data_IF_934614862854
#
_entry.id   IF_934614862854
#
_cell.length_a   1.000
_cell.length_b   1.000
_cell.length_c   1.000
_cell.angle_alpha   90.00
_cell.angle_beta   90.00
_cell.angle_gamma   90.00
#
_symmetry.space_group_name_H-M   'P 1'
#
loop_
_entity.id
_entity.type
_entity.pdbx_description
1 polymer ?
#
# COMPACT_ATOMS: atom_id res chain seq x y z
N UNK A 1 -16.75 -7.21 21.32
CA UNK A 1 -15.01 -6.86 21.87
C UNK A 1 -14.21 -6.54 21.92
N UNK A 2 -13.57 -7.26 20.55
CA UNK A 2 -12.82 -7.73 19.58
C UNK A 2 -12.02 -6.19 19.22
N UNK A 3 -13.46 -5.80 17.70
CA UNK A 3 -13.46 -4.64 17.50
C UNK A 3 -12.77 -3.22 17.88
N UNK A 4 -13.69 -2.89 19.47
CA UNK A 4 -12.97 -1.72 19.90
C UNK A 4 -11.58 -1.94 20.48
N UNK A 5 -10.97 -3.01 21.08
CA UNK A 5 -9.48 -3.21 21.11
C UNK A 5 -8.35 -2.63 20.19
N UNK A 6 -9.27 -3.26 18.80
CA UNK A 6 -8.34 -2.76 17.43
C UNK A 6 -8.33 -1.46 17.37
N UNK A 7 -9.57 -0.83 17.34
CA UNK A 7 -9.71 0.28 17.05
C UNK A 7 -8.85 0.70 18.25
N UNK A 8 -8.94 1.36 19.24
CA UNK A 8 -8.14 1.41 20.43
C UNK A 8 -6.80 1.55 19.50
N UNK A 9 -6.34 0.05 19.68
CA UNK A 9 -4.70 0.27 19.04
C UNK A 9 -4.29 0.82 18.36
N UNK A 10 -4.83 0.85 17.34
CA UNK A 10 -4.98 2.08 15.58
C UNK A 10 -5.11 3.33 16.53
N UNK A 11 -5.43 4.06 16.88
CA UNK A 11 -5.87 5.47 17.62
C UNK A 11 -4.21 5.37 18.15
N UNK A 12 -3.82 4.39 19.31
CA UNK A 12 -2.56 4.85 20.06
C UNK A 12 -1.43 4.70 19.07
N UNK A 13 -1.60 3.93 17.76
CA UNK A 13 -0.28 3.47 16.86
C UNK A 13 -0.26 5.58 16.41
N UNK A 14 -1.39 5.77 15.85
CA UNK A 14 -1.40 7.11 14.95
C UNK A 14 -1.14 8.19 16.01
N UNK A 15 -1.56 8.35 17.18
CA UNK A 15 -1.15 9.37 17.87
C UNK A 15 0.22 9.80 18.22
N UNK A 16 1.26 8.54 17.97
CA UNK A 16 2.81 8.00 18.49
C UNK A 16 3.38 9.11 16.76
N UNK A 17 2.38 9.06 15.61
CA UNK A 17 2.30 9.99 14.81
C UNK A 17 2.75 11.32 14.70
N UNK A 18 3.91 11.93 14.78
CA UNK A 18 3.92 14.02 14.95
C UNK A 18 2.51 14.92 13.76
N UNK A 19 2.35 14.16 13.05
CA UNK A 19 1.71 14.57 11.20
C UNK A 19 0.27 14.42 11.39
N UNK A 20 0.42 13.30 12.21
CA UNK A 20 -1.34 12.85 12.61
C UNK A 20 -1.85 13.66 14.36
N UNK A 21 -0.79 13.85 15.16
CA UNK A 21 -1.26 15.30 15.96
C UNK A 21 -1.04 16.24 15.81
N UNK A 22 -0.49 17.10 14.79
CA UNK A 22 -0.22 18.12 14.14
C UNK A 22 -1.93 18.33 13.22
N UNK A 23 -2.19 17.75 12.57
CA UNK A 23 -3.71 17.43 11.75
C UNK A 23 -4.80 17.78 12.73
N UNK A 24 -5.10 16.61 13.39
CA UNK A 24 -5.28 16.55 14.51
C UNK A 24 -6.02 17.73 15.62
N UNK A 25 -4.80 18.68 16.24
CA UNK A 25 -4.83 19.92 16.91
C UNK A 25 -5.11 20.83 15.58
N UNK A 26 -4.78 20.64 14.64
CA UNK A 26 -5.39 21.83 13.54
C UNK A 26 -6.86 21.18 13.47
N UNK A 27 -7.29 20.42 13.29
CA UNK A 27 -8.51 20.20 12.35
C UNK A 27 -9.74 20.77 13.94
N UNK A 28 -9.36 20.63 15.52
CA UNK A 28 -9.81 20.62 16.10
C UNK A 28 -9.82 22.32 16.66
N UNK A 29 -8.23 23.03 16.60
CA UNK A 29 -8.57 24.63 15.82
C UNK A 29 -9.66 25.15 15.23
N UNK A 30 -9.74 24.39 14.20
CA UNK A 30 -10.83 25.30 12.88
C UNK A 30 -11.99 24.73 13.68
N UNK A 31 -12.47 24.14 13.70
CA UNK A 31 -14.21 23.02 14.42
C UNK A 31 -14.31 23.78 15.42
N UNK A 32 -13.60 24.18 16.64
CA UNK A 32 -13.93 24.99 17.49
C UNK A 32 -14.15 26.73 17.04
N UNK A 33 -12.90 26.82 16.59
CA UNK A 33 -12.64 28.15 15.93
C UNK A 33 -14.28 28.81 15.13
N UNK A 34 -14.61 27.79 14.16
CA UNK A 34 -15.47 28.00 13.40
C UNK A 34 -17.19 28.24 14.29
N UNK A 35 -16.98 26.96 15.30
CA UNK A 35 -17.83 27.12 15.71
C UNK A 35 -18.84 28.27 17.07
N UNK A 36 -17.36 28.77 17.20
CA UNK A 36 -17.76 29.91 18.77
C UNK A 36 -17.48 30.78 17.55
N UNK A 37 -17.67 31.20 16.26
CA UNK A 37 -17.65 32.36 15.81
C UNK A 37 -18.83 32.34 14.95
N UNK A 38 -19.11 31.29 14.61
CA UNK A 38 -21.04 31.05 14.38
C UNK A 38 -22.05 31.21 15.53
N UNK A 39 -21.74 30.76 16.83
CA UNK A 39 -22.78 30.63 17.89
C UNK A 39 -22.50 32.49 18.02
N UNK A 40 -21.55 33.00 18.15
CA UNK A 40 -21.07 34.42 18.60
C UNK A 40 -22.29 35.19 17.83
N UNK A 41 -21.67 35.32 16.14
CA UNK A 41 -22.91 35.95 15.21
C UNK A 41 -24.45 35.69 15.05
N UNK A 42 -24.79 34.16 15.54
CA UNK A 42 -26.20 33.97 15.88
C UNK A 42 -26.81 34.89 17.33
N UNK A 43 -25.85 34.70 18.32
CA UNK A 43 -26.32 35.69 19.62
C UNK A 43 -26.11 37.19 19.13
N UNK A 44 -25.51 37.51 18.37
CA UNK A 44 -25.38 38.92 18.17
C UNK A 44 -26.77 39.26 16.99
N UNK A 45 -27.25 38.37 16.34
CA UNK A 45 -28.26 38.33 15.43
C UNK A 45 -29.68 38.33 16.07
N UNK A 46 -29.43 37.54 17.11
CA UNK A 46 -30.70 37.49 18.07
C UNK A 46 -31.02 38.43 19.32
N UNK A 47 -30.19 39.32 19.69
CA UNK A 47 -29.61 40.66 20.30
C UNK A 47 -29.83 40.32 22.02
N UNK A 48 -29.40 38.53 21.94
CA UNK A 48 -29.20 38.24 23.48
C UNK A 48 -27.69 38.10 24.11
N UNK A 49 -27.92 38.66 25.44
CA UNK A 49 -26.43 38.40 26.13
C UNK A 49 -26.11 36.84 26.15
N UNK A 50 -24.56 36.78 26.45
CA UNK A 50 -24.03 35.02 25.97
C UNK A 50 -23.44 34.42 26.21
N UNK A 51 -23.91 34.58 27.78
CA UNK A 51 -23.78 33.41 28.45
C UNK A 51 -24.07 32.16 29.16
N UNK A 52 -25.61 32.29 29.13
CA UNK A 52 -25.36 30.37 29.42
C UNK A 52 -25.62 29.73 27.88
N UNK A 53 -26.49 30.56 27.54
CA UNK A 53 -26.40 29.40 25.71
C UNK A 53 -25.27 29.20 25.18
N UNK A 54 -23.99 29.68 25.50
CA UNK A 54 -22.50 29.79 24.77
C UNK A 54 -22.33 28.36 25.49
N UNK A 55 -22.04 28.24 26.79
CA UNK A 55 -21.74 27.17 27.84
C UNK A 55 -22.58 26.01 26.94
N UNK A 56 -23.70 25.74 26.95
CA UNK A 56 -24.60 24.79 26.69
C UNK A 56 -24.07 24.39 25.39
N UNK A 57 -23.94 25.22 24.41
CA UNK A 57 -23.43 25.02 22.84
C UNK A 57 -22.07 24.05 22.94
N UNK A 58 -20.67 24.81 24.30
CA UNK A 58 -19.89 24.04 23.53
C UNK A 58 -19.65 23.02 24.33
N UNK A 59 -20.72 22.60 25.35
CA UNK A 59 -20.44 21.15 26.28
C UNK A 59 -21.23 20.13 25.12
N UNK A 60 -22.52 20.31 24.17
CA UNK A 60 -22.78 19.69 23.33
C UNK A 60 -21.97 19.50 21.93
N UNK A 61 -21.10 20.45 21.44
CA UNK A 61 -20.68 20.59 20.11
C UNK A 61 -19.34 19.93 20.31
N UNK A 62 -18.99 19.98 21.72
CA UNK A 62 -17.54 19.53 22.45
C UNK A 62 -17.15 18.14 22.12
N UNK A 63 -18.03 17.33 21.98
CA UNK A 63 -17.99 15.66 21.84
C UNK A 63 -18.18 15.72 20.44
N UNK A 64 -18.85 16.09 19.70
CA UNK A 64 -19.10 16.14 17.93
C UNK A 64 -18.18 16.47 17.27
N UNK A 65 -17.25 17.13 17.96
CA UNK A 65 -16.22 18.04 17.46
C UNK A 65 -14.98 17.00 17.64
N UNK A 66 -14.75 16.72 18.59
CA UNK A 66 -14.06 15.52 18.57
C UNK A 66 -14.05 14.05 18.27
N UNK A 67 -15.37 14.05 18.05
CA UNK A 67 -15.69 12.38 17.16
C UNK A 67 -14.98 13.26 15.38
N UNK A 68 -15.56 14.06 15.17
CA UNK A 68 -15.63 14.74 13.88
C UNK A 68 -14.01 15.10 13.54
N UNK A 69 -13.19 15.39 14.38
CA UNK A 69 -11.70 15.81 14.10
C UNK A 69 -11.28 14.72 14.44
N UNK A 70 -11.09 13.49 15.37
CA UNK A 70 -10.65 12.32 15.07
C UNK A 70 -11.05 11.39 13.61
N UNK A 71 -11.72 11.61 12.90
CA UNK A 71 -12.26 10.91 12.07
C UNK A 71 -11.79 11.35 10.99
N UNK A 72 -12.10 13.34 10.59
CA UNK A 72 -11.29 14.27 9.99
C UNK A 72 -9.73 13.60 9.69
N UNK A 73 -9.26 13.45 10.75
CA UNK A 73 -7.62 13.30 10.60
C UNK A 73 -7.39 12.19 10.71
N UNK A 74 -7.58 11.10 10.37
CA UNK A 74 -7.59 9.48 10.36
C UNK A 74 -6.78 9.54 8.46
N UNK A 75 -5.92 8.81 8.63
CA UNK A 75 -5.24 9.34 7.43
C UNK A 75 -5.72 8.31 6.07
N UNK A 76 -5.49 8.69 4.89
CA UNK A 76 -6.17 8.01 3.90
C UNK A 76 -5.23 6.71 3.38
N UNK A 77 -6.00 5.48 3.07
CA UNK A 77 -5.33 4.35 3.84
C UNK A 77 -5.59 3.79 1.78
N UNK A 78 -5.58 4.54 0.91
CA UNK A 78 -6.71 4.18 -0.29
C UNK A 78 -6.41 5.47 -1.33
N UNK A 79 -5.39 5.29 -2.11
CA UNK A 79 -6.00 6.60 -3.05
C UNK A 79 -6.06 5.96 -4.18
N UNK A 80 -6.32 6.73 -5.12
CA UNK A 80 -6.57 6.24 -6.42
C UNK A 80 -6.05 7.43 -7.57
N UNK A 81 -5.40 7.65 -8.28
CA UNK A 81 -4.90 8.53 -8.89
C UNK A 81 -5.38 8.54 -10.65
N UNK A 82 -5.52 9.33 -11.01
CA UNK A 82 -5.69 9.64 -12.49
C UNK A 82 -4.98 11.06 -13.47
N UNK A 83 -4.25 10.12 -14.69
CA UNK A 83 -4.06 11.42 -15.90
C UNK A 83 -4.39 11.42 -16.59
N UNK A 84 -4.85 12.71 -17.16
CA UNK A 84 -5.63 13.05 -18.34
C UNK A 84 -5.14 12.47 -19.58
N UNK A 85 -3.97 12.11 -19.30
CA UNK A 85 -3.13 11.73 -21.05
C UNK A 85 -2.96 9.81 -20.82
N UNK A 86 -3.34 9.39 -19.22
CA UNK A 86 -2.99 7.74 -18.89
C UNK A 86 -4.33 7.15 -19.01
N UNK A 87 -4.89 6.38 -20.08
CA UNK A 87 -5.92 5.24 -19.83
C UNK A 87 -5.90 4.11 -18.67
N UNK A 88 -4.53 4.14 -17.97
CA UNK A 88 -4.86 3.10 -16.66
C UNK A 88 -5.03 3.86 -15.71
N UNK A 89 -5.53 3.54 -14.61
CA UNK A 89 -5.84 4.25 -13.18
C UNK A 89 -4.54 3.34 -12.22
N UNK A 90 -4.30 4.87 -11.69
CA UNK A 90 -2.92 3.93 -10.48
C UNK A 90 -3.43 4.15 -9.24
N UNK A 91 -3.50 3.48 -8.06
CA UNK A 91 -3.93 3.20 -7.49
C UNK A 91 -2.68 2.84 -5.99
N UNK A 92 -2.95 3.51 -4.87
CA UNK A 92 -1.53 2.97 -3.52
C UNK A 92 -2.49 3.39 -3.03
N UNK A 93 -2.71 2.14 -2.33
CA UNK A 93 -3.36 1.03 -0.96
C UNK A 93 -2.63 0.76 0.39
N UNK A 94 -2.48 0.73 1.55
CA UNK A 94 -2.64 -0.03 2.52
C UNK A 94 -3.60 -1.19 2.54
N UNK A 95 -2.70 -2.09 2.80
CA UNK A 95 -4.00 -3.45 2.87
C UNK A 95 -2.47 -5.24 2.67
N UNK A 96 -3.56 -5.97 2.33
CA UNK A 96 -2.91 -7.26 2.13
C UNK A 96 -3.35 -7.25 0.64
N UNK A 97 -1.82 -7.76 0.36
CA UNK A 97 -1.70 -7.64 -0.84
C UNK A 97 -2.59 -8.89 -1.81
N UNK A 98 -2.92 -10.21 -1.00
CA UNK A 98 -3.74 -11.07 -1.65
C UNK A 98 -5.00 -11.00 -1.74
N UNK A 99 -5.77 -9.89 -1.26
CA UNK A 99 -6.75 -9.33 -0.82
C UNK A 99 -7.75 -8.99 -2.48
N UNK A 100 -7.32 -9.62 -3.23
CA UNK A 100 -8.10 -9.23 -4.82
C UNK A 100 -8.88 -10.38 -5.62
N UNK A 101 -9.73 -9.70 -6.42
CA UNK A 101 -10.60 -11.06 -7.04
C UNK A 101 -10.17 -10.66 -8.84
N UNK A 102 -9.46 -9.63 -8.92
CA UNK A 102 -9.49 -9.04 -10.23
C UNK A 102 -8.07 -8.47 -11.06
N UNK A 103 -6.86 -8.80 -9.75
CA UNK A 103 -5.80 -7.89 -10.43
C UNK A 103 -4.73 -9.24 -10.20
N UNK A 104 -4.00 -9.00 -11.12
CA UNK A 104 -2.58 -9.90 -11.56
C UNK A 104 -1.38 -9.50 -9.98
N UNK A 105 -1.43 -10.72 -8.93
CA UNK A 105 -0.54 -10.36 -7.98
C UNK A 105 0.80 -10.35 -8.40
N UNK A 106 1.60 -9.79 -7.97
CA UNK A 106 3.43 -9.77 -7.84
C UNK A 106 3.79 -10.45 -6.79
N UNK A 107 4.61 -11.29 -6.91
CA UNK A 107 5.61 -12.23 -5.70
C UNK A 107 6.98 -12.01 -6.27
N UNK A 108 8.11 -11.11 -5.28
CA UNK A 108 8.99 -11.05 -5.72
C UNK A 108 9.79 -12.07 -5.36
N UNK A 109 10.80 -12.82 -5.97
CA UNK A 109 11.82 -13.83 -5.87
C UNK A 109 13.10 -13.62 -5.67
N UNK A 110 14.06 -14.43 -5.16
CA UNK A 110 15.30 -14.59 -5.92
C UNK A 110 15.54 -15.16 -6.98
N UNK A 111 16.61 -15.10 -7.72
CA UNK A 111 16.73 -15.39 -9.06
C UNK A 111 17.10 -17.16 -9.65
N UNK A 112 16.91 -17.62 -8.56
CA UNK A 112 16.77 -19.28 -8.12
C UNK A 112 15.09 -19.43 -7.99
N UNK A 113 14.07 -18.69 -7.58
CA UNK A 113 12.69 -19.34 -7.19
C UNK A 113 12.66 -19.73 -6.40
N UNK A 114 13.94 -19.90 -5.16
CA UNK A 114 13.50 -20.80 -4.05
C UNK A 114 11.99 -20.39 -3.24
N UNK A 115 11.61 -21.77 -2.81
CA UNK A 115 10.21 -21.44 -1.90
C UNK A 115 9.97 -21.42 -0.66
N UNK A 116 11.70 -22.40 -0.02
CA UNK A 116 11.42 -23.00 1.06
C UNK A 116 12.98 -22.22 1.71
N UNK A 117 12.84 -22.61 3.15
CA UNK A 117 14.03 -22.27 3.97
C UNK A 117 15.54 -23.03 3.46
N UNK A 118 16.82 -22.46 3.54
CA UNK A 118 17.23 -20.96 4.30
C UNK A 118 16.61 -19.77 3.38
N UNK A 119 16.23 -19.85 2.21
CA UNK A 119 16.39 -18.59 1.63
C UNK A 119 14.96 -17.59 1.26
N UNK A 120 14.06 -18.71 2.12
CA UNK A 120 12.89 -17.66 1.72
C UNK A 120 12.53 -17.88 3.44
N UNK A 121 12.17 -16.26 4.11
CA UNK A 121 11.56 -15.91 5.46
C UNK A 121 10.38 -16.67 5.40
N UNK A 122 10.21 -16.43 6.97
CA UNK A 122 8.62 -17.43 7.43
C UNK A 122 7.54 -16.26 7.20
N UNK A 123 7.64 -14.98 6.76
CA UNK A 123 7.14 -13.62 6.61
C UNK A 123 7.13 -13.50 5.18
N UNK A 124 7.44 -14.31 4.36
CA UNK A 124 7.71 -13.40 2.65
C UNK A 124 6.72 -13.98 1.80
N UNK A 125 6.08 -12.87 1.04
CA UNK A 125 4.83 -13.07 0.22
C UNK A 125 5.27 -14.83 -0.19
N UNK A 126 6.11 -15.44 -0.65
CA UNK A 126 6.09 -16.95 -1.20
C UNK A 126 5.82 -17.72 0.31
N UNK A 127 6.02 -17.59 1.25
CA UNK A 127 4.93 -18.62 2.50
C UNK A 127 3.48 -17.84 2.46
N UNK A 128 3.84 -16.79 2.67
CA UNK A 128 1.64 -16.56 2.67
C UNK A 128 1.27 -17.12 2.02
N UNK A 129 1.90 -17.29 0.56
CA UNK A 129 1.04 -17.63 -1.03
C UNK A 129 0.97 -19.18 -0.33
N UNK A 130 1.90 -20.02 -0.19
CA UNK A 130 1.99 -21.04 0.01
C UNK A 130 0.76 -21.73 1.26
N UNK A 131 0.67 -20.95 2.34
CA UNK A 131 0.09 -21.19 3.56
C UNK A 131 -1.65 -20.87 3.26
N UNK A 132 -1.96 -19.82 1.95
CA UNK A 132 -3.25 -19.86 1.14
C UNK A 132 -3.47 -20.63 0.52
N UNK A 133 -2.89 -21.33 -0.37
CA UNK A 133 -3.12 -22.00 -1.39
C UNK A 133 -2.37 -23.86 -1.51
N UNK A 134 -1.22 -23.81 -1.20
CA UNK A 134 -0.08 -24.93 -0.75
C UNK A 134 -0.25 -25.78 0.73
N UNK A 135 -1.21 -25.39 1.56
CA UNK A 135 -1.16 -25.91 3.13
C UNK A 135 -0.17 -27.51 2.75
N UNK A 136 -1.10 -28.39 2.19
CA UNK A 136 -1.12 -29.81 2.02
C UNK A 136 0.24 -30.12 1.37
N UNK A 137 0.74 -29.27 0.42
CA UNK A 137 1.16 -29.65 -0.91
C UNK A 137 2.33 -28.78 -1.10
N UNK A 138 3.47 -27.95 -0.43
CA UNK A 138 3.82 -26.93 -0.26
C UNK A 138 4.98 -26.86 -1.88
N UNK A 139 5.33 -28.20 -2.02
CA UNK A 139 6.57 -28.69 -2.95
C UNK A 139 5.86 -28.51 -4.36
N UNK A 140 4.37 -28.37 -4.47
CA UNK A 140 3.78 -27.78 -5.89
C UNK A 140 3.43 -26.92 -6.35
N UNK A 141 4.38 -25.66 -5.79
CA UNK A 141 4.21 -24.58 -6.21
C UNK A 141 5.83 -24.34 -7.09
N UNK A 142 6.93 -25.33 -6.39
CA UNK A 142 8.21 -25.13 -6.74
C UNK A 142 8.17 -26.36 -8.07
N UNK A 143 7.31 -27.25 -8.25
CA UNK A 143 7.29 -28.31 -9.24
C UNK A 143 6.67 -27.23 -10.22
N UNK A 144 5.65 -26.83 -10.25
CA UNK A 144 5.02 -25.39 -11.27
C UNK A 144 5.55 -24.51 -11.47
N UNK A 145 7.09 -23.71 -10.43
CA UNK A 145 7.17 -22.94 -11.09
C UNK A 145 8.74 -23.39 -12.00
N UNK A 146 9.52 -24.66 -11.48
CA UNK A 146 10.16 -25.02 -12.63
C UNK A 146 9.70 -25.83 -13.72
N UNK A 147 8.57 -26.19 -13.74
CA UNK A 147 8.08 -26.71 -15.26
C UNK A 147 7.35 -25.89 -16.24
N UNK A 148 7.61 -24.45 -15.52
CA UNK A 148 6.79 -23.08 -16.60
C UNK A 148 8.35 -22.52 -16.93
N UNK A 149 9.37 -22.64 -15.80
CA UNK A 149 10.71 -22.46 -16.78
C UNK A 149 11.45 -23.26 -17.37
N UNK A 150 10.82 -24.86 -17.99
CA UNK A 150 11.00 -25.89 -19.05
C UNK A 150 12.51 -26.34 -18.20
N UNK A 151 12.64 -26.26 -17.02
CA UNK A 151 14.04 -26.15 -15.83
C UNK A 151 13.68 -28.50 -14.92
N UNK A 152 14.56 -28.95 -15.28
CA UNK A 152 14.70 -30.18 -14.46
C UNK A 152 15.46 -29.85 -12.80
N UNK A 153 16.38 -28.82 -13.16
CA UNK A 153 16.73 -28.42 -11.82
C UNK A 153 16.49 -27.15 -11.52
N UNK A 154 17.13 -26.97 -9.92
CA UNK A 154 17.06 -24.91 -9.79
C UNK A 154 18.31 -24.53 -10.50
N UNK A 155 18.32 -23.31 -11.28
CA UNK A 155 19.06 -22.82 -12.28
C UNK A 155 19.00 -21.09 -11.61
N UNK A 156 19.85 -20.67 -11.67
CA UNK A 156 20.07 -19.05 -11.81
C UNK A 156 19.21 -18.29 -12.92
N UNK A 157 18.26 -17.83 -12.47
CA UNK A 157 17.54 -17.02 -13.96
C UNK A 157 17.75 -15.39 -13.77
N UNK A 158 17.68 -14.87 -14.98
CA UNK A 158 18.16 -13.75 -15.58
C UNK A 158 17.54 -12.69 -14.74
N UNK A 159 17.97 -11.51 -14.10
CA UNK A 159 17.28 -10.34 -13.08
C UNK A 159 15.88 -9.98 -14.06
N UNK A 160 14.41 -9.83 -13.63
CA UNK A 160 13.39 -9.66 -14.28
C UNK A 160 12.53 -11.07 -15.12
N UNK A 161 12.92 -12.54 -15.16
CA UNK A 161 12.47 -13.44 -15.28
C UNK A 161 10.73 -13.45 -14.23
N UNK A 162 10.23 -13.83 -15.21
CA UNK A 162 8.32 -13.88 -14.67
C UNK A 162 8.16 -14.98 -14.93
N UNK A 163 7.90 -15.86 -13.92
CA UNK A 163 6.92 -16.98 -14.14
C UNK A 163 5.76 -16.71 -13.14
N UNK A 164 4.20 -17.06 -13.94
CA UNK A 164 3.53 -17.09 -14.38
C UNK A 164 2.06 -18.16 -13.64
N UNK A 165 2.10 -18.05 -12.94
CA UNK A 165 1.33 -19.29 -11.93
C UNK A 165 -0.86 -19.10 -11.59
N UNK A 166 -1.37 -19.55 -12.21
CA UNK A 166 -2.41 -19.39 -11.77
C UNK A 166 -3.14 -20.72 -9.92
N UNK A 167 -3.37 -20.01 -8.99
CA UNK A 167 -3.61 -20.75 -8.10
C UNK A 167 -5.07 -20.43 -7.31
N UNK A 168 -6.11 -21.31 -7.06
CA UNK A 168 -7.40 -20.32 -6.93
C UNK A 168 -8.06 -19.93 -7.98
N UNK A 169 -8.52 -18.78 -7.56
CA UNK A 169 -9.07 -17.71 -8.54
C UNK A 169 -8.08 -16.73 -9.30
N UNK A 170 -6.95 -16.26 -8.34
CA UNK A 170 -5.65 -15.80 -8.70
C UNK A 170 -5.02 -15.91 -9.67
N UNK A 171 -3.85 -15.27 -10.27
CA UNK A 171 -3.13 -15.30 -11.10
C UNK A 171 -1.78 -14.87 -10.42
N UNK A 172 -1.31 -15.25 -10.46
CA UNK A 172 0.82 -14.51 -9.28
C UNK A 172 1.49 -14.92 -10.21
N UNK A 173 2.87 -13.46 -10.68
CA UNK A 173 3.38 -13.24 -11.26
C UNK A 173 4.92 -13.17 -10.61
N UNK A 174 5.19 -14.23 -10.20
CA UNK A 174 6.86 -14.13 -9.77
C UNK A 174 8.13 -13.79 -10.88
N UNK A 175 8.40 -12.52 -9.92
CA UNK A 175 9.40 -11.72 -10.26
C UNK A 175 10.46 -11.79 -9.59
N UNK A 176 11.69 -12.50 -10.33
CA UNK A 176 13.03 -12.25 -10.13
C UNK A 176 14.05 -11.23 -9.94
N UNK A 177 14.23 -10.55 -8.83
CA UNK A 177 14.62 -9.66 -8.41
C UNK A 177 15.74 -9.55 -7.40
N UNK A 178 16.22 -10.36 -6.55
CA UNK A 178 16.91 -11.01 -5.62
C UNK A 178 17.80 -11.72 -6.08
N UNK A 179 19.41 -11.72 -5.73
CA UNK A 179 20.61 -12.82 -5.63
C UNK A 179 20.54 -13.46 -4.58
N UNK A 180 21.11 -14.73 -4.81
CA UNK A 180 21.12 -15.10 -3.73
C UNK A 180 22.80 -14.91 -3.09
N UNK A 181 22.58 -15.12 -1.19
CA UNK A 181 23.90 -14.66 -0.87
C UNK A 181 24.20 -15.87 -0.05
N UNK A 182 25.26 -16.99 -0.04
CA UNK A 182 25.83 -17.88 0.76
C UNK A 182 25.81 -17.61 2.39
N UNK A 183 26.22 -16.31 2.70
CA UNK A 183 26.56 -16.01 3.94
C UNK A 183 25.61 -14.98 4.47
N UNK A 184 24.91 -14.87 3.81
CA UNK A 184 23.81 -13.45 4.47
C UNK A 184 22.38 -13.58 3.55
N UNK A 185 21.60 -12.67 4.32
CA UNK A 185 20.27 -12.47 3.74
C UNK A 185 20.09 -11.96 1.82
N UNK A 186 19.55 -12.81 1.28
CA UNK A 186 19.27 -12.48 0.05
C UNK A 186 18.95 -10.53 0.04
N UNK A 187 20.09 -10.52 -1.56
CA UNK A 187 20.16 -9.03 -1.04
C UNK A 187 19.85 -8.43 -2.73
N UNK A 188 19.24 -7.18 -2.84
CA UNK A 188 18.37 -6.48 -4.15
C UNK A 188 19.27 -4.82 -4.53
N UNK A 189 19.81 -5.55 -5.45
CA UNK A 189 20.33 -4.17 -5.95
C UNK A 189 19.26 -3.28 -6.74
N UNK A 190 19.62 -2.29 -6.64
CA UNK A 190 18.62 -0.70 -7.02
C UNK A 190 18.75 -1.22 -9.03
N UNK A 191 19.51 -1.33 -9.26
CA UNK A 191 19.58 -1.37 -10.67
C UNK A 191 18.73 -2.91 -11.33
N UNK A 192 19.02 -3.59 -10.32
CA UNK A 192 18.14 -5.06 -10.64
C UNK A 192 16.45 -4.55 -10.14
N UNK A 193 15.90 -3.68 -9.08
CA UNK A 193 14.83 -3.43 -9.38
C UNK A 193 14.36 -2.84 -10.66
N UNK A 194 15.39 -1.93 -11.32
CA UNK A 194 14.84 -1.03 -12.35
C UNK A 194 14.65 -2.15 -13.85
N UNK A 195 15.70 -2.66 -13.60
CA UNK A 195 15.35 -3.59 -14.69
C UNK A 195 14.48 -4.52 -14.75
N UNK A 196 14.06 -4.90 -13.27
CA UNK A 196 12.86 -5.96 -13.12
C UNK A 196 11.32 -5.72 -13.80
N UNK A 197 11.41 -4.13 -12.93
CA UNK A 197 10.37 -3.67 -13.53
C UNK A 197 9.54 -3.26 -14.71
N UNK A 198 11.28 -2.94 -15.59
CA UNK A 198 11.04 -2.57 -16.85
C UNK A 198 10.49 -3.74 -17.77
N UNK A 199 11.20 -5.47 -17.00
CA UNK A 199 10.34 -6.51 -17.63
C UNK A 199 9.19 -6.24 -17.37
N UNK A 200 8.70 -6.22 -16.32
CA UNK A 200 7.05 -6.56 -15.51
C UNK A 200 6.14 -5.83 -16.64
N UNK A 201 6.74 -4.58 -17.12
CA UNK A 201 5.53 -4.06 -17.57
C UNK A 201 5.52 -4.19 -19.31
N UNK A 202 6.92 -4.53 -19.37
CA UNK A 202 6.54 -5.30 -20.93
C UNK A 202 5.88 -6.50 -21.16
N UNK A 203 6.01 -7.44 -19.94
CA UNK A 203 5.69 -8.50 -19.60
C UNK A 203 4.03 -8.31 -19.27
N UNK A 204 3.43 -7.50 -19.12
CA UNK A 204 2.04 -6.98 -18.47
C UNK A 204 1.46 -6.61 -19.76
N UNK A 205 1.81 -6.39 -20.75
CA UNK A 205 1.66 -5.57 -22.03
C UNK A 205 1.76 -6.87 -22.92
N UNK A 206 2.41 -7.28 -23.27
CA UNK A 206 2.65 -8.49 -24.13
C UNK A 206 1.61 -9.71 -23.70
N UNK A 207 0.85 -9.86 -22.50
CA UNK A 207 0.09 -10.46 -22.12
C UNK A 207 -1.08 -10.34 -22.02
N UNK A 208 -1.26 -8.87 -22.37
CA UNK A 208 -2.89 -7.75 -22.43
C UNK A 208 -3.71 -7.76 -21.08
N UNK A 209 -2.20 -7.84 -19.84
CA UNK A 209 -2.93 -7.79 -18.48
C UNK A 209 -3.19 -6.42 -17.98
N UNK A 210 -4.88 -6.76 -17.78
CA UNK A 210 -5.64 -5.25 -17.29
C UNK A 210 -4.89 -4.80 -15.71
N UNK A 211 -4.87 -5.18 -14.96
CA UNK A 211 -4.13 -4.58 -13.70
C UNK A 211 -3.23 -5.52 -13.25
N UNK A 212 -2.52 -5.10 -12.18
CA UNK A 212 -1.37 -5.31 -12.06
C UNK A 212 -1.47 -4.87 -10.00
N UNK A 213 -1.22 -5.75 -9.21
CA UNK A 213 -1.13 -5.64 -7.84
C UNK A 213 0.30 -5.79 -7.62
N UNK A 214 0.84 -4.96 -6.99
CA UNK A 214 2.57 -5.22 -6.85
C UNK A 214 2.71 -4.75 -5.25
N UNK A 215 3.50 -5.27 -4.39
CA UNK A 215 4.27 -4.93 -3.35
C UNK A 215 5.44 -3.87 -3.69
N UNK A 216 5.73 -3.13 -2.93
CA UNK A 216 6.88 -2.43 -2.74
C UNK A 216 8.25 -3.36 -2.71
N UNK A 217 8.51 -3.65 -3.86
CA UNK A 217 9.94 -3.88 -4.62
C UNK A 217 11.00 -3.80 -3.64
N UNK A 218 11.77 -4.57 -2.81
CA UNK A 218 13.18 -4.39 -2.32
C UNK A 218 13.13 -4.03 -1.17
N UNK A 219 11.70 -3.69 -0.60
CA UNK A 219 11.07 -3.36 0.89
C UNK A 219 11.06 -4.54 1.79
N UNK A 220 11.04 -5.81 1.48
CA UNK A 220 10.63 -7.11 1.89
C UNK A 220 11.89 -8.11 2.49
N UNK A 221 12.51 -9.05 3.02
CA UNK A 221 13.31 -10.07 3.29
C UNK A 221 15.06 -9.58 2.35
N UNK A 222 14.66 -9.62 1.24
CA UNK A 222 15.83 -9.62 0.69
C UNK A 222 15.76 -7.95 0.24
N UNK A 223 16.66 -6.96 1.84
CA UNK A 223 16.46 -5.27 1.49
C UNK A 223 17.60 -4.90 0.48
N UNK A 224 17.09 -3.99 -0.47
CA UNK A 224 17.84 -3.06 -1.39
C UNK A 224 18.39 -2.17 -0.34
N UNK A 225 19.28 -2.06 -0.59
CA UNK A 225 20.57 -1.17 0.90
C UNK A 225 20.13 0.59 0.68
N UNK A 226 18.77 0.79 0.11
CA UNK A 226 18.34 1.80 -0.12
C UNK A 226 16.84 1.90 0.81
N UNK A 227 16.31 3.48 1.18
CA UNK A 227 15.02 3.37 2.37
C UNK A 227 13.96 3.18 1.34
N UNK A 228 12.57 3.08 1.98
CA UNK A 228 11.32 2.57 1.57
C UNK A 228 10.77 3.43 0.33
N UNK A 229 10.79 4.96 0.87
CA UNK A 229 10.84 6.09 -0.19
C UNK A 229 11.49 6.28 -1.33
N UNK A 230 12.70 5.59 -1.45
CA UNK A 230 13.18 5.63 -3.03
C UNK A 230 12.56 4.90 -3.96
N UNK A 231 12.49 3.81 -2.91
CA UNK A 231 11.68 2.37 -3.85
C UNK A 231 10.21 2.38 -4.49
N UNK A 232 9.21 3.18 -3.55
CA UNK A 232 8.09 3.06 -4.28
C UNK A 232 7.97 5.07 -5.45
N UNK A 233 9.02 5.61 -5.47
CA UNK A 233 9.58 6.31 -6.09
C UNK A 233 10.04 5.83 -7.43
N UNK A 234 10.81 5.32 -7.03
CA UNK A 234 11.38 4.07 -8.40
C UNK A 234 10.35 3.29 -9.07
N UNK A 235 9.64 2.97 -8.52
CA UNK A 235 7.96 1.93 -8.73
C UNK A 235 7.53 2.60 -9.43
N UNK A 236 6.76 4.23 -9.33
CA UNK A 236 6.10 5.32 -9.56
C UNK A 236 6.67 5.90 -10.73
N UNK A 237 8.00 6.09 -11.11
CA UNK A 237 8.83 6.31 -11.93
C UNK A 237 9.25 5.73 -13.24
N UNK A 238 9.04 4.18 -13.05
CA UNK A 238 9.30 3.15 -13.85
C UNK A 238 7.73 2.92 -14.71
N UNK A 239 6.92 3.29 -13.84
CA UNK A 239 5.41 3.00 -14.45
C UNK A 239 5.33 4.29 -15.09
N UNK A 240 5.18 5.30 -14.74
CA UNK A 240 4.78 6.21 -15.60
C UNK A 240 5.84 6.71 -17.21
N UNK A 241 7.82 6.26 -16.57
CA UNK A 241 7.97 6.30 -17.95
C UNK A 241 6.98 5.40 -18.66
N UNK A 242 7.03 3.73 -18.34
CA UNK A 242 6.35 3.23 -19.56
C UNK A 242 5.01 3.38 -19.90
N UNK A 243 3.80 4.18 -19.16
CA UNK A 243 2.39 4.36 -19.34
C UNK A 243 2.77 5.61 -20.28
N UNK A 244 3.92 6.47 -20.56
CA UNK A 244 3.71 7.33 -21.28
C UNK A 244 4.29 7.03 -22.71
N UNK A 245 5.24 5.92 -22.76
CA UNK A 245 5.25 5.12 -24.36
C UNK A 245 4.35 4.67 -24.91
N UNK A 246 3.61 4.37 -23.96
CA UNK A 246 2.78 3.15 -24.26
C UNK A 246 2.04 2.83 -23.71
N UNK A 247 0.58 2.08 -23.84
CA UNK A 247 -0.69 1.59 -22.67
C UNK A 247 0.07 0.29 -22.30
N UNK A 248 -0.23 1.22 -20.82
CA UNK A 248 0.34 0.01 -19.77
C UNK A 248 -0.85 -0.32 -18.96
N UNK A 249 -0.83 -1.38 -17.57
CA UNK A 249 -2.00 -1.97 -17.28
C UNK A 249 -2.42 -0.84 -16.11
N UNK A 250 -3.25 -1.11 -15.44
CA UNK A 250 -3.58 -0.43 -14.30
C UNK A 250 -2.92 -0.98 -12.92
N UNK A 251 -1.94 -0.12 -12.33
CA UNK A 251 -1.44 -0.41 -11.03
C UNK A 251 -1.79 -0.03 -10.26
N UNK A 252 -1.79 -1.45 -8.94
CA UNK A 252 -2.17 -1.19 -7.52
C UNK A 252 -0.77 -1.17 -6.82
N UNK A 253 -0.46 -0.35 -5.94
CA UNK A 253 0.61 -0.55 -5.24
C UNK A 253 -0.32 -0.78 -3.94
N UNK A 254 0.62 -1.86 -2.99
CA UNK A 254 0.25 -2.08 -2.04
C UNK A 254 1.44 -2.25 -0.82
N UNK A 255 1.31 -1.28 0.23
CA UNK A 255 1.84 -1.38 1.61
C UNK A 255 1.36 -2.11 2.64
N UNK A 256 2.23 -2.65 3.25
CA UNK A 256 2.14 -3.51 4.36
C UNK A 256 1.46 -2.50 5.78
N UNK A 257 0.62 -3.24 6.40
CA UNK A 257 0.07 -2.47 7.35
C UNK A 257 1.36 -2.14 8.19
N UNK A 258 2.12 -2.64 8.98
CA UNK A 258 2.89 -2.67 9.91
C UNK A 258 3.98 -1.50 9.01
N UNK A 259 4.23 -1.35 8.01
CA UNK A 259 5.18 -0.47 7.04
C UNK A 259 4.75 0.75 6.63
N UNK A 260 3.52 1.17 6.38
CA UNK A 260 2.18 2.08 6.38
C UNK A 260 2.90 3.27 7.52
N UNK A 261 4.08 4.02 7.06
CA UNK A 261 4.54 5.49 7.41
C UNK A 261 3.28 6.18 6.58
N UNK A 262 2.32 6.80 7.32
CA UNK A 262 1.23 7.31 6.81
C UNK A 262 2.00 8.91 6.28
N UNK A 263 3.26 9.58 6.40
CA UNK A 263 4.12 10.63 5.67
C UNK A 263 4.26 9.55 4.14
N UNK A 264 4.59 8.53 4.37
CA UNK A 264 4.77 8.03 2.52
C UNK A 264 3.22 8.15 1.76
N UNK A 265 2.13 7.66 2.19
CA UNK A 265 1.16 8.28 1.46
C UNK A 265 1.07 9.87 1.17
N UNK A 266 0.98 10.63 2.11
CA UNK A 266 1.32 11.85 1.84
C UNK A 266 2.14 12.34 0.23
N UNK A 267 3.63 11.78 0.96
CA UNK A 267 4.85 12.01 0.18
C UNK A 267 4.09 11.58 -1.44
N UNK A 268 3.54 10.16 -1.36
CA UNK A 268 3.35 9.26 -2.80
C UNK A 268 2.16 10.69 -3.22
N UNK A 269 0.92 10.69 -2.57
CA UNK A 269 0.39 12.16 -3.24
C UNK A 269 0.76 13.27 -3.73
N UNK A 270 1.69 13.60 -2.89
CA UNK A 270 2.95 14.82 -3.36
C UNK A 270 3.45 14.54 -4.70
N UNK A 271 3.99 13.51 -4.55
CA UNK A 271 5.20 13.17 -6.32
C UNK A 271 3.72 12.93 -6.96
N UNK A 272 2.57 12.34 -7.05
CA UNK A 272 1.83 12.18 -8.46
C UNK A 272 1.42 13.29 -8.33
N UNK A 273 0.96 14.41 -7.55
CA UNK A 273 0.49 15.59 -8.13
C UNK A 273 1.46 16.33 -8.89
N UNK A 274 2.55 16.42 -8.47
CA UNK A 274 3.80 16.79 -9.35
C UNK A 274 3.96 16.35 -10.96
N UNK A 275 3.56 15.16 -10.89
CA UNK A 275 3.70 14.59 -12.34
C UNK A 275 2.08 14.37 -12.59
N UNK A 276 1.33 15.34 -12.54
CA UNK A 276 -0.21 15.93 -13.43
C UNK A 276 -1.35 15.03 -13.07
N UNK A 277 -0.89 13.72 -12.15
CA UNK A 277 -1.77 12.89 -11.51
C UNK A 277 -2.89 13.28 -10.43
N UNK A 278 -3.96 13.32 -10.68
CA UNK A 278 -4.95 13.95 -9.70
C UNK A 278 -5.35 12.95 -9.28
N UNK A 279 -5.83 12.76 -7.72
CA UNK A 279 -6.26 11.90 -6.87
C UNK A 279 -8.04 12.18 -6.83
N UNK A 280 -8.69 10.73 -7.29
CA UNK A 280 -10.17 10.97 -7.73
C UNK A 280 -11.05 10.29 -6.77
N UNK A 281 -10.69 9.30 -6.08
CA UNK A 281 -10.97 8.82 -4.67
C UNK A 281 -9.50 8.71 -3.90
N UNK A 282 -10.62 8.76 -2.34
CA UNK A 282 -9.45 8.65 -1.31
C UNK A 282 -10.41 7.89 -0.16
N UNK A 283 -10.11 6.82 0.34
CA UNK A 283 -10.73 6.34 1.78
C UNK A 283 -9.80 6.52 2.68
N UNK A 284 -10.45 6.54 3.80
CA UNK A 284 -9.91 6.79 5.21
C UNK A 284 -9.41 5.81 5.38
N UNK A 285 -8.25 5.50 6.60
CA UNK A 285 -7.75 4.16 7.00
C UNK A 285 -8.50 3.46 8.10
N UNK A 286 -9.32 2.69 7.48
CA UNK A 286 -10.64 2.16 9.08
C UNK A 286 -10.93 1.24 8.70
N UNK A 287 -12.02 0.60 7.97
CA UNK A 287 -12.43 -0.60 7.61
C UNK A 287 -11.40 -1.79 7.18
N UNK A 288 -10.34 -1.46 6.07
CA UNK A 288 -9.01 -2.32 5.68
C UNK A 288 -8.45 -2.82 6.97
N UNK A 289 -7.53 -1.82 7.84
CA UNK A 289 -7.11 -1.73 8.85
C UNK A 289 -6.98 -2.86 9.89
N UNK A 290 -8.74 -2.71 9.99
CA UNK A 290 -9.18 -3.78 11.16
C UNK A 290 -9.40 -5.41 11.06
N UNK A 291 -9.70 -5.14 9.68
CA UNK A 291 -9.50 -6.64 9.09
C UNK A 291 -8.20 -7.16 8.73
N UNK A 292 -7.43 -6.77 8.70
CA UNK A 292 -5.45 -7.35 8.93
C UNK A 292 -4.91 -7.65 10.03
N UNK A 293 -5.63 -7.08 11.16
CA UNK A 293 -4.89 -7.74 12.54
C UNK A 293 -6.16 -8.58 13.40
N UNK A 294 -6.42 -9.08 13.18
CA UNK A 294 -7.54 -10.21 13.87
C UNK A 294 -6.62 -11.25 14.84
N UNK A 295 -6.01 -10.20 15.91
CA UNK A 295 -5.49 -10.87 16.59
C UNK A 295 -3.57 -10.97 17.06
#
# INVERSE_FOLDING_TARGET
>A
MSSIRATIRMYQKLFALRTYRRRLIVTLLAFFGATVTVAQLALWIAGQTASTTLAFSLVILTPIGVVFALRASLPKADISFRHDSATAPLRVLIGDLFATDDAVIVITMNRHFDTAHPWVSGDSLVTQLIHRHYVDHPDELRSAILKELSLQQEAEQPVGEIVRISAGKNSYLFLAVADRHEQTRSSVAVDAVWSSLSRLWQYARLNNISRLRVPVIGSGFARAQVGRVPLIILLLTSYLTAAMEMPVCGLEIVLHPDDADLDLLELVKAYCDILGYRAIDQKPLGEGYLALHPR
#
